data_IF_056768821626
#
_entry.id   IF_056768821626
#
_cell.length_a   1.000
_cell.length_b   1.000
_cell.length_c   1.000
_cell.angle_alpha   90.00
_cell.angle_beta   90.00
_cell.angle_gamma   90.00
#
_symmetry.space_group_name_H-M   'P 1'
#
loop_
_entity.id
_entity.type
_entity.pdbx_description
1 polymer ?
#
# COMPACT_ATOMS: atom_id res chain seq x y z
N UNK A 1 17.38 -0.06 -4.31
CA UNK A 1 17.48 0.46 -2.77
C UNK A 1 17.08 -0.48 -1.66
N UNK A 2 18.04 -0.12 -1.06
CA UNK A 2 17.82 -0.71 0.88
C UNK A 2 16.52 -0.28 1.61
N UNK A 3 16.13 -1.66 2.17
CA UNK A 3 15.30 -1.72 2.59
C UNK A 3 14.78 -0.63 3.94
N UNK A 4 15.78 0.44 4.45
CA UNK A 4 15.94 1.27 4.96
C UNK A 4 15.73 2.39 4.58
N UNK A 5 16.28 2.44 3.37
CA UNK A 5 16.27 3.77 2.24
C UNK A 5 14.47 4.21 2.15
N UNK A 6 13.91 2.74 1.32
CA UNK A 6 12.38 2.60 1.62
C UNK A 6 11.84 2.83 2.42
N UNK A 7 12.00 2.27 3.51
CA UNK A 7 10.77 2.54 4.92
C UNK A 7 11.29 4.27 5.21
N UNK A 8 12.23 4.76 5.22
CA UNK A 8 11.98 6.15 5.25
C UNK A 8 11.41 6.91 3.78
N UNK A 9 11.47 6.82 3.21
CA UNK A 9 10.52 6.96 1.87
C UNK A 9 8.98 6.92 2.16
N UNK A 10 8.68 5.28 2.84
CA UNK A 10 7.30 5.32 2.81
C UNK A 10 6.71 6.19 4.05
N UNK A 11 7.91 6.18 4.86
CA UNK A 11 7.46 6.73 6.11
C UNK A 11 7.03 8.54 5.98
N UNK A 12 7.57 9.04 5.18
CA UNK A 12 7.37 10.73 4.44
C UNK A 12 6.11 10.66 3.68
N UNK A 13 5.83 9.65 2.93
CA UNK A 13 4.92 9.71 1.90
C UNK A 13 3.61 9.41 2.87
N UNK A 14 3.36 8.58 4.03
CA UNK A 14 2.66 8.02 4.60
C UNK A 14 2.14 9.71 6.00
N UNK A 15 3.42 10.06 6.14
CA UNK A 15 2.96 11.38 6.88
C UNK A 15 2.36 12.18 5.95
N UNK A 16 2.75 12.69 4.73
CA UNK A 16 2.27 13.62 3.83
C UNK A 16 1.12 13.88 2.58
N UNK A 17 1.16 12.94 2.67
CA UNK A 17 0.22 12.21 1.20
C UNK A 17 -1.06 11.68 2.04
N UNK A 18 -2.16 11.99 1.40
CA UNK A 18 -3.62 10.99 1.15
C UNK A 18 -3.46 9.69 1.12
N UNK A 19 -2.73 9.38 0.31
CA UNK A 19 -2.31 8.03 -0.54
C UNK A 19 -1.49 7.91 -1.88
N UNK A 20 -0.45 7.02 -1.46
CA UNK A 20 0.29 6.69 -2.76
C UNK A 20 0.58 5.11 -2.81
N UNK A 21 1.05 4.41 -3.92
CA UNK A 21 1.19 3.36 -4.58
C UNK A 21 3.02 3.73 -5.60
N UNK A 22 3.70 2.66 -4.41
CA UNK A 22 5.10 2.68 -4.71
C UNK A 22 5.60 1.54 -5.30
N UNK A 23 6.64 1.81 -6.17
CA UNK A 23 7.31 0.08 -6.17
C UNK A 23 8.44 -0.26 -5.10
N UNK A 24 8.86 -1.65 -5.03
CA UNK A 24 10.26 -1.50 -3.92
C UNK A 24 11.35 -0.72 -4.25
N UNK A 25 11.11 -0.17 -5.03
CA UNK A 25 12.22 0.83 -5.44
C UNK A 25 12.06 2.41 -5.07
N UNK A 26 10.25 2.60 -4.52
CA UNK A 26 9.93 3.86 -4.44
C UNK A 26 9.74 4.46 -5.19
N UNK A 27 9.58 4.09 -6.42
CA UNK A 27 8.92 4.58 -7.56
C UNK A 27 7.59 4.68 -7.59
N UNK A 28 6.74 5.83 -8.24
CA UNK A 28 5.62 6.23 -7.97
C UNK A 28 4.50 5.68 -9.43
N UNK A 29 3.91 5.23 -9.06
CA UNK A 29 2.89 4.15 -10.54
C UNK A 29 2.43 5.25 -11.28
N UNK A 30 2.51 5.01 -12.63
CA UNK A 30 2.10 5.91 -13.32
C UNK A 30 0.52 5.93 -13.48
N UNK A 31 -0.16 4.31 -14.00
CA UNK A 31 -0.94 4.14 -13.94
C UNK A 31 -1.44 2.53 -13.77
N UNK A 32 -2.50 2.12 -13.98
CA UNK A 32 -3.30 0.82 -13.22
C UNK A 32 -4.30 0.41 -12.12
N UNK A 33 -4.47 -0.31 -12.31
CA UNK A 33 -5.56 -0.74 -11.00
C UNK A 33 -4.68 -1.35 -9.95
N UNK A 34 -4.69 -1.05 -8.67
CA UNK A 34 -4.01 -1.43 -6.87
C UNK A 34 -5.13 -2.37 -6.65
N UNK A 35 -4.78 -3.41 -6.00
CA UNK A 35 -5.49 -4.13 -5.43
C UNK A 35 -4.52 -4.51 -4.27
N UNK A 36 -5.09 -4.67 -3.05
CA UNK A 36 -3.93 -4.27 -1.75
C UNK A 36 -4.43 -6.12 -1.36
N UNK A 37 -3.79 -6.55 -0.17
CA UNK A 37 -4.40 -7.62 0.66
C UNK A 37 -3.55 -8.82 -0.12
N UNK A 38 -1.98 -8.20 -0.52
CA UNK A 38 -1.37 -9.23 -1.17
C UNK A 38 -0.68 -10.44 -0.07
N UNK A 39 -0.26 -9.61 1.28
CA UNK A 39 -0.13 -10.43 2.15
C UNK A 39 -0.38 -11.36 2.82
N UNK A 40 -1.83 -10.39 3.70
CA UNK A 40 -2.64 -11.30 4.45
C UNK A 40 -3.43 -11.89 3.77
N UNK A 41 -4.23 -11.62 2.85
CA UNK A 41 -5.17 -12.45 2.00
C UNK A 41 -6.43 -12.58 2.76
N UNK A 42 -7.03 -12.33 4.18
CA UNK A 42 -7.72 -11.96 4.44
C UNK A 42 -9.04 -10.69 5.10
N UNK A 43 -8.43 -9.60 3.95
CA UNK A 43 -9.17 -7.99 4.11
C UNK A 43 -8.78 -7.04 4.61
N UNK A 44 -7.89 -7.59 5.59
CA UNK A 44 -7.08 -6.36 6.54
C UNK A 44 -5.50 -6.25 5.77
N UNK A 45 -5.25 -5.25 6.15
CA UNK A 45 -4.08 -4.70 5.35
C UNK A 45 -3.21 -5.07 5.89
N UNK A 46 -1.73 -4.77 5.92
CA UNK A 46 -0.69 -5.24 6.10
C UNK A 46 -0.16 -4.81 7.64
N UNK A 47 -0.29 -3.81 7.89
CA UNK A 47 0.18 -2.83 8.81
C UNK A 47 -0.17 -1.36 9.12
N UNK A 48 -1.00 -0.99 10.36
CA UNK A 48 -1.92 0.25 10.70
C UNK A 48 -0.50 0.71 11.88
N UNK A 49 -0.77 2.01 11.75
CA UNK A 49 0.41 2.83 12.78
C UNK A 49 -0.30 4.07 13.46
N UNK A 50 0.00 4.59 14.13
CA UNK A 50 -0.52 6.14 14.83
C UNK A 50 0.13 7.24 13.90
N UNK A 51 -0.72 8.46 14.12
CA UNK A 51 -0.01 9.29 12.89
C UNK A 51 1.01 10.28 13.73
N UNK A 52 1.80 10.09 13.46
CA UNK A 52 3.05 10.87 14.26
C UNK A 52 3.33 12.09 14.11
N UNK A 53 3.53 13.17 15.47
CA UNK A 53 3.07 14.26 15.42
C UNK A 53 4.31 15.15 16.03
N UNK A 54 5.43 14.18 15.84
CA UNK A 54 6.87 15.29 16.35
C UNK A 54 7.87 14.21 15.49
N UNK A 55 9.45 14.91 15.33
CA UNK A 55 10.50 14.79 14.74
C UNK A 55 10.53 12.54 15.70
N UNK A 56 10.27 12.60 16.97
CA UNK A 56 10.73 11.25 17.02
C UNK A 56 9.90 10.71 17.11
N UNK A 57 8.43 10.63 16.62
CA UNK A 57 7.35 9.76 16.49
C UNK A 57 7.78 9.15 14.63
N UNK A 58 7.89 10.00 14.29
CA UNK A 58 8.38 10.00 12.48
C UNK A 58 9.49 8.80 12.66
N UNK A 59 10.27 9.13 13.15
CA UNK A 59 11.48 8.26 13.45
C UNK A 59 11.01 6.91 13.89
N UNK A 60 10.15 6.85 15.08
CA UNK A 60 9.86 5.18 15.35
C UNK A 60 8.73 4.77 14.25
N UNK A 61 8.02 5.88 13.28
CA UNK A 61 7.56 5.24 12.76
C UNK A 61 8.02 4.52 11.50
N UNK A 62 9.31 5.25 11.00
CA UNK A 62 10.15 4.49 10.31
C UNK A 62 10.88 3.48 10.19
N UNK A 63 11.49 2.95 11.65
CA UNK A 63 11.63 1.97 11.95
C UNK A 63 10.31 0.59 12.27
N UNK A 64 9.31 1.14 12.39
CA UNK A 64 8.48 -0.27 12.74
C UNK A 64 8.19 -0.25 11.05
N UNK A 65 8.07 0.36 10.36
CA UNK A 65 7.52 0.37 8.33
C UNK A 65 9.00 -0.33 8.19
N UNK A 66 9.93 -0.28 8.46
CA UNK A 66 11.39 -1.04 8.16
C UNK A 66 11.30 -2.89 8.69
N UNK A 67 10.95 -2.93 10.18
CA UNK A 67 10.67 -3.89 9.73
C UNK A 67 9.74 -4.89 9.70
N UNK A 68 8.47 -4.12 9.24
CA UNK A 68 7.30 -4.50 8.51
C UNK A 68 7.64 -5.18 7.25
N UNK A 69 8.29 -4.02 6.77
CA UNK A 69 8.74 -4.43 5.31
C UNK A 69 9.84 -5.59 4.84
N UNK A 70 10.74 -5.83 6.11
CA UNK A 70 11.33 -7.04 6.23
C UNK A 70 10.82 -8.02 6.23
N UNK A 71 9.46 -8.17 6.69
CA UNK A 71 8.60 -9.38 6.61
C UNK A 71 8.30 -9.57 5.50
N UNK A 72 8.17 -9.01 4.75
CA UNK A 72 7.70 -9.34 3.02
C UNK A 72 8.77 -8.94 2.17
N UNK A 73 9.90 -8.80 2.25
CA UNK A 73 11.24 -8.66 1.62
C UNK A 73 10.72 -9.54 0.40
N UNK A 74 10.28 -10.71 0.47
CA UNK A 74 10.40 -11.60 -0.86
C UNK A 74 9.00 -11.69 -1.86
N UNK A 75 8.15 -11.15 -1.40
CA UNK A 75 7.05 -10.51 -1.91
C UNK A 75 7.65 -9.16 -2.85
N UNK A 76 7.98 -8.52 -1.98
CA UNK A 76 8.92 -6.92 -2.77
C UNK A 76 9.77 -7.63 -4.06
N UNK A 77 10.38 -8.61 -3.91
CA UNK A 77 11.38 -8.89 -4.80
C UNK A 77 10.98 -9.60 -6.04
N UNK A 78 9.90 -10.29 -6.05
CA UNK A 78 8.84 -10.58 -6.92
C UNK A 78 8.17 -9.74 -7.56
N UNK A 79 8.36 -8.44 -7.40
CA UNK A 79 7.32 -7.28 -7.74
C UNK A 79 6.39 -6.74 -7.36
N UNK A 80 5.66 -6.82 -5.58
CA UNK A 80 4.66 -6.41 -5.18
C UNK A 80 5.01 -4.59 -4.67
N UNK A 81 4.01 -4.03 -4.72
CA UNK A 81 4.06 -3.01 -4.61
C UNK A 81 3.66 -2.46 -3.44
N UNK A 82 4.22 -0.95 -2.92
CA UNK A 82 3.54 -0.49 -1.12
C UNK A 82 2.44 0.19 -1.66
N UNK A 83 1.40 0.12 -1.12
CA UNK A 83 0.31 0.99 -1.06
C UNK A 83 0.62 1.46 0.71
N UNK A 84 -0.32 2.99 0.43
CA UNK A 84 -0.39 3.54 1.87
C UNK A 84 -1.47 4.46 1.79
N UNK A 85 -2.02 4.66 2.78
CA UNK A 85 -3.26 5.65 2.92
C UNK A 85 -3.41 6.10 4.71
N UNK A 86 -4.69 6.95 4.71
CA UNK A 86 -5.01 7.55 5.78
C UNK A 86 -6.49 6.94 6.08
N UNK A 87 -6.40 6.68 7.32
CA UNK A 87 -8.06 6.06 7.45
C UNK A 87 -8.27 6.04 9.12
N UNK A 88 -9.12 7.21 9.34
CA UNK A 88 -9.28 7.20 11.03
C UNK A 88 -8.75 8.10 12.06
N UNK A 89 -7.57 8.54 11.34
CA UNK A 89 -5.99 9.00 12.46
C UNK A 89 -5.34 7.74 11.94
N UNK A 90 -5.39 7.03 11.79
CA UNK A 90 -4.01 5.91 11.48
C UNK A 90 -3.80 5.85 9.83
N UNK A 91 -2.49 5.65 10.04
CA UNK A 91 -1.44 5.24 8.77
C UNK A 91 -1.76 3.75 8.25
N UNK A 92 -2.06 3.70 7.46
CA UNK A 92 -2.11 1.86 6.85
C UNK A 92 -1.04 1.76 5.34
N UNK A 93 -0.89 0.83 5.95
CA UNK A 93 0.32 0.22 5.00
C UNK A 93 -0.17 -0.98 4.68
N UNK A 94 -0.08 -1.00 3.22
CA UNK A 94 -0.24 -2.62 2.43
C UNK A 94 0.66 -3.10 1.43
N UNK A 95 0.56 -4.44 0.92
CA UNK A 95 0.94 -4.80 0.09
C UNK A 95 0.01 -5.12 -1.40
N UNK A 96 0.50 -4.08 -2.26
CA UNK A 96 -0.46 -4.16 -3.78
C UNK A 96 0.32 -5.05 -4.85
N UNK A 97 -1.03 -5.32 -5.10
CA UNK A 97 -0.52 -5.69 -6.81
C UNK A 97 -1.71 -4.51 -7.87
N UNK A 98 -0.45 -4.12 -8.57
CA UNK A 98 -0.78 -3.37 -9.90
C UNK A 98 -0.81 -4.02 -11.10
N UNK A 99 -2.50 -3.80 -11.82
CA UNK A 99 -2.58 -4.58 -12.58
C UNK A 99 -2.89 -3.94 -14.13
N UNK A 100 -3.16 -3.75 -15.24
CA UNK A 100 -3.38 -3.06 -16.38
C UNK A 100 -4.96 -3.37 -16.49
N UNK A 101 -5.42 -4.62 -16.56
CA UNK A 101 -6.97 -5.26 -16.36
C UNK A 101 -7.94 -5.27 -15.41
N UNK A 102 -8.83 -4.30 -15.85
CA UNK A 102 -10.06 -4.57 -14.45
C UNK A 102 -10.66 -5.61 -14.12
N UNK A 103 -10.49 -6.35 -15.18
CA UNK A 103 -11.64 -7.59 -14.61
C UNK A 103 -9.96 -8.52 -13.57
N UNK A 104 -8.79 -8.71 -14.08
CA UNK A 104 -7.93 -9.06 -13.40
C UNK A 104 -7.99 -8.34 -11.61
N UNK A 105 -8.26 -6.97 -11.42
CA UNK A 105 -8.21 -6.29 -10.38
C UNK A 105 -9.59 -6.96 -9.52
N UNK A 106 -10.27 -6.63 -10.50
CA UNK A 106 -11.51 -7.05 -9.48
C UNK A 106 -11.71 -8.81 -9.14
N UNK A 107 -10.97 -9.64 -9.58
CA UNK A 107 -10.73 -11.24 -9.28
C UNK A 107 -10.27 -11.15 -8.67
N UNK A 108 -9.12 -10.37 -8.43
CA UNK A 108 -7.74 -10.71 -7.10
C UNK A 108 -8.30 -9.66 -5.68
N UNK A 109 -9.15 -8.65 -5.98
CA UNK A 109 -9.40 -7.89 -4.64
C UNK A 109 -10.62 -8.79 -4.29
N UNK A 110 -11.47 -9.95 -5.05
CA UNK A 110 -12.41 -11.02 -4.75
C UNK A 110 -11.87 -12.25 -3.26
N UNK A 111 -10.90 -12.53 -4.32
CA UNK A 111 -10.05 -13.23 -3.84
C UNK A 111 -9.31 -12.93 -2.65
N UNK A 112 -8.84 -11.56 -2.49
CA UNK A 112 -8.50 -11.40 -1.27
C UNK A 112 -9.10 -10.72 -0.32
N UNK A 113 -10.32 -10.35 -0.26
CA UNK A 113 -11.81 -10.25 0.52
C UNK A 113 -11.33 -8.68 0.46
N UNK A 114 -11.17 -7.93 -0.41
CA UNK A 114 -10.97 -6.68 -0.08
C UNK A 114 -12.52 -6.35 -0.89
N UNK A 115 -12.78 -4.73 -0.10
CA UNK A 115 -13.67 -4.46 -0.31
C UNK A 115 -14.02 -3.23 -1.33
N UNK A 116 -12.86 -3.18 -2.10
CA UNK A 116 -12.37 -1.95 -3.04
C UNK A 116 -11.30 -2.30 -3.71
N UNK A 117 -10.51 -1.81 -5.21
CA UNK A 117 -9.48 -1.63 -5.27
C UNK A 117 -9.72 -0.64 -6.32
N UNK A 118 -7.81 0.19 -6.26
CA UNK A 118 -8.22 1.47 -6.52
C UNK A 118 -7.72 1.84 -8.47
N UNK A 119 -7.81 2.82 -8.69
CA UNK A 119 -7.30 3.24 -10.14
C UNK A 119 -6.45 4.10 -10.15
N UNK A 120 -5.31 4.12 -11.06
CA UNK A 120 -4.17 5.06 -11.10
C UNK A 120 -4.09 5.29 -12.30
N UNK A 121 -4.34 6.68 -12.36
CA UNK A 121 -4.03 7.20 -14.26
C UNK A 121 -3.13 9.08 -13.65
N UNK A 122 -2.27 9.23 -14.46
CA UNK A 122 -1.12 10.09 -14.33
C UNK A 122 -0.54 10.64 -12.79
N UNK A 123 -0.43 9.15 -12.35
CA UNK A 123 0.93 9.46 -11.00
C UNK A 123 -0.24 9.47 -10.10
N UNK A 124 -2.25 9.03 -10.04
CA UNK A 124 -2.85 9.87 -9.06
C UNK A 124 -4.33 8.94 -9.11
N UNK A 125 -4.61 8.58 -7.61
CA UNK A 125 -5.45 8.05 -7.43
C UNK A 125 -6.88 8.39 -8.13
N UNK A 126 -7.48 8.31 -9.21
CA UNK A 126 -8.87 9.12 -9.87
C UNK A 126 -10.06 8.40 -9.29
N UNK A 127 -10.00 7.09 -9.33
CA UNK A 127 -11.36 6.46 -8.58
C UNK A 127 -11.02 5.23 -7.76
N UNK A 128 -11.88 5.27 -6.82
CA UNK A 128 -11.79 3.87 -5.81
C UNK A 128 -13.09 2.89 -6.69
N UNK A 129 -13.08 1.52 -6.79
CA UNK A 129 -14.27 0.96 -7.43
C UNK A 129 -14.79 -0.20 -6.24
N UNK A 130 -15.56 -0.05 -6.30
CA UNK A 130 -16.27 -1.35 -4.67
C UNK A 130 -16.12 -2.45 -5.57
N UNK A 131 -16.20 -3.67 -4.78
CA UNK A 131 -16.15 -5.25 -5.12
C UNK A 131 -17.39 -5.43 -4.02
N UNK A 132 -18.65 -6.34 -5.63
CA UNK A 132 -19.37 -6.64 -4.56
C UNK A 132 -19.10 -8.39 -4.18
N UNK A 133 -19.00 -8.43 -2.84
CA UNK A 133 -17.98 -9.85 -2.52
C UNK A 133 -19.52 -11.16 -1.82
N UNK A 134 -20.81 -10.78 -1.54
CA UNK A 134 -21.61 -10.67 -1.19
C UNK A 134 -22.73 -11.82 -1.73
N UNK A 135 -22.77 -10.93 -3.72
CA UNK A 135 -24.29 -11.50 -4.09
C UNK A 135 -23.41 -11.64 -5.26
#
# INVERSE_FOLDING_TARGET
MKTSELAREVAQLLATQPGFTVSATGEPVPAGFTVGGLKRNDGDALARYPQPTNRAQLDALTHAIEATLNTAIDLLRDGAYIGGWRANNELVLDLVTVTRGQKRAERLARERQQLAYGQIEDYQYTKEWRVNNGN
#
